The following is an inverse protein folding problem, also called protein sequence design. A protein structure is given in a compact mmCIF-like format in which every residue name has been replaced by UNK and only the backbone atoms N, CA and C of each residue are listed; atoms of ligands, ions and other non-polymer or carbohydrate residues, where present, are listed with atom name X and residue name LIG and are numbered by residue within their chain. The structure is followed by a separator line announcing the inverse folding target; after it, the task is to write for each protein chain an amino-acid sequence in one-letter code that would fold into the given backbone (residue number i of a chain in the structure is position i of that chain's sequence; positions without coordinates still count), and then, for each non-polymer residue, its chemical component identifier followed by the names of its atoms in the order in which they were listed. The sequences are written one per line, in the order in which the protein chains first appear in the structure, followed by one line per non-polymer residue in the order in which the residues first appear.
data_IF_087399022312
#
_entry.id   IF_087399022312
#
_cell.length_a   1.000
_cell.length_b   1.000
_cell.length_c   1.000
_cell.angle_alpha   90.00
_cell.angle_beta   90.00
_cell.angle_gamma   90.00
#
_symmetry.space_group_name_H-M   'P 1'
#
loop_
_entity.id
_entity.type
_entity.pdbx_description
1 polymer ?
#
# COMPACT_ATOMS: atom_id res chain seq x y z
N UNK A 1 -1.84 -10.44 5.30
CA UNK A 1 -1.37 -9.57 4.42
C UNK A 1 -0.66 -9.56 3.20
N UNK A 2 0.41 -10.25 3.00
CA UNK A 2 1.77 -10.69 2.90
C UNK A 2 0.73 -11.11 1.40
N UNK A 3 0.48 -11.89 1.49
CA UNK A 3 -0.29 -13.36 0.13
C UNK A 3 -0.84 -12.16 -0.70
N UNK A 4 -1.77 -11.69 -0.19
CA UNK A 4 -2.75 -10.97 -0.81
C UNK A 4 -2.10 -9.77 -1.18
N UNK A 5 -1.43 -9.13 -1.01
CA UNK A 5 -0.54 -8.10 -1.79
C UNK A 5 0.24 -8.59 -2.99
N UNK A 6 1.17 -9.99 -2.60
CA UNK A 6 1.55 -10.73 -3.94
C UNK A 6 0.64 -11.65 -5.07
N UNK A 7 -0.25 -11.87 -4.45
CA UNK A 7 -1.20 -12.02 -5.59
C UNK A 7 -2.20 -11.49 -6.14
N UNK A 8 -1.84 -10.15 -5.93
CA UNK A 8 -2.41 -8.83 -6.46
C UNK A 8 -1.24 -8.63 -7.49
N UNK A 9 -0.44 -8.21 -6.90
CA UNK A 9 0.89 -8.06 -7.54
C UNK A 9 1.04 -9.10 -8.98
N UNK A 10 0.53 -10.40 -9.02
CA UNK A 10 1.12 -11.37 -9.86
C UNK A 10 -0.60 -11.09 -10.68
N UNK A 11 -1.98 -10.88 -10.36
CA UNK A 11 -2.84 -10.75 -10.65
C UNK A 11 -2.94 -9.59 -11.97
N UNK A 12 -2.14 -8.46 -11.53
CA UNK A 12 -1.78 -7.30 -12.46
C UNK A 12 -0.58 -7.72 -13.42
N UNK A 13 0.34 -8.73 -12.92
CA UNK A 13 1.50 -8.69 -13.99
C UNK A 13 2.32 -7.36 -13.94
N UNK A 14 2.65 -6.79 -12.55
CA UNK A 14 3.49 -5.97 -12.65
C UNK A 14 4.31 -6.16 -11.51
N UNK A 15 5.66 -5.76 -11.80
CA UNK A 15 6.55 -6.26 -11.11
C UNK A 15 6.77 -4.70 -9.48
N UNK A 16 7.56 -5.26 -8.53
CA UNK A 16 7.89 -4.28 -7.39
C UNK A 16 8.65 -3.00 -7.84
N UNK A 17 9.42 -3.13 -8.68
CA UNK A 17 9.57 -1.52 -8.94
C UNK A 17 8.84 -1.02 -10.27
N UNK A 18 7.55 -1.77 -10.68
CA UNK A 18 6.68 -0.82 -11.38
C UNK A 18 5.51 0.09 -10.23
N UNK A 19 5.52 -0.90 -9.01
CA UNK A 19 4.87 -0.30 -7.74
C UNK A 19 5.46 1.25 -7.58
N UNK A 20 7.06 0.47 -7.29
CA UNK A 20 7.73 1.80 -6.67
C UNK A 20 7.84 3.18 -7.61
N UNK A 21 7.66 2.90 -8.76
CA UNK A 21 7.57 3.71 -10.01
C UNK A 21 6.17 4.78 -10.07
N UNK A 22 5.49 3.59 -9.61
CA UNK A 22 3.58 4.81 -9.60
C UNK A 22 3.89 5.62 -8.01
N UNK A 23 4.70 5.12 -7.01
CA UNK A 23 4.45 5.60 -5.79
C UNK A 23 5.76 6.62 -5.95
N UNK A 24 6.63 6.67 -6.67
CA UNK A 24 7.71 7.70 -6.55
C UNK A 24 6.86 9.12 -7.55
N UNK A 25 6.73 8.49 -8.30
CA UNK A 25 5.35 9.27 -9.77
C UNK A 25 4.54 10.41 -8.33
N UNK A 26 3.54 9.53 -7.93
CA UNK A 26 3.13 10.44 -7.41
C UNK A 26 3.38 11.49 -5.78
N UNK A 27 4.49 10.64 -5.48
CA UNK A 27 5.21 11.94 -4.54
C UNK A 27 5.76 12.83 -4.80
N UNK A 28 5.83 12.93 -6.38
CA UNK A 28 6.96 13.84 -6.96
C UNK A 28 8.45 13.71 -6.69
N UNK A 29 8.87 12.15 -6.20
CA UNK A 29 10.27 12.33 -5.92
C UNK A 29 11.32 12.24 -7.30
N UNK A 30 12.48 12.83 -6.80
CA UNK A 30 13.35 12.33 -7.98
C UNK A 30 13.58 11.09 -8.53
N UNK A 31 13.88 10.17 -7.58
CA UNK A 31 14.06 9.10 -7.77
C UNK A 31 13.60 8.27 -7.70
N UNK A 32 13.17 6.86 -8.11
CA UNK A 32 12.34 5.30 -7.70
C UNK A 32 13.03 4.49 -6.82
N UNK A 33 14.88 4.80 -6.42
CA UNK A 33 15.17 4.05 -5.77
C UNK A 33 14.84 4.90 -3.94
N UNK A 34 14.65 6.34 -4.31
CA UNK A 34 13.78 6.91 -2.76
C UNK A 34 12.67 5.68 -2.24
N UNK A 35 12.20 4.96 -2.90
CA UNK A 35 10.67 4.47 -2.07
C UNK A 35 11.34 3.09 -2.66
N UNK A 36 11.70 2.39 -3.17
CA UNK A 36 12.20 0.83 -3.72
C UNK A 36 11.81 -0.08 -2.28
N UNK A 37 12.88 0.35 -1.02
CA UNK A 37 13.34 0.03 -0.20
C UNK A 37 12.22 -0.14 0.60
N UNK A 38 11.31 0.87 0.98
CA UNK A 38 10.09 0.93 1.34
C UNK A 38 9.06 -0.28 0.59
N UNK A 39 8.92 -0.57 -0.51
CA UNK A 39 7.75 -0.46 -1.30
C UNK A 39 8.63 -2.35 -1.36
N UNK A 40 9.44 -2.56 -0.88
CA UNK A 40 10.09 -4.32 -0.84
C UNK A 40 10.04 -4.61 0.58
N UNK A 41 10.19 -3.52 1.55
CA UNK A 41 9.53 -4.12 2.95
C UNK A 41 7.96 -4.26 3.56
N UNK A 42 7.44 -3.09 2.58
CA UNK A 42 5.55 -3.42 2.65
C UNK A 42 5.44 -4.56 1.98
N UNK A 43 5.97 -5.15 0.90
CA UNK A 43 5.69 -6.62 0.19
C UNK A 43 6.04 -7.63 1.00
N UNK A 44 7.16 -7.86 1.79
CA UNK A 44 7.66 -8.88 2.57
C UNK A 44 6.77 -9.12 3.72
N UNK A 45 6.86 -7.79 4.33
CA UNK A 45 6.11 -7.78 5.78
C UNK A 45 5.36 -6.87 5.81
N UNK A 46 3.99 -6.29 5.74
CA UNK A 46 3.15 -5.52 5.87
C UNK A 46 2.64 -5.31 6.72
N UNK A 47 2.32 -6.20 7.77
CA UNK A 47 2.16 -6.07 9.79
C UNK A 47 2.85 -5.35 10.23
N UNK A 48 4.27 -5.13 9.63
CA UNK A 48 5.43 -5.01 10.57
C UNK A 48 5.66 -3.49 10.09
N UNK A 49 5.00 -2.78 9.24
CA UNK A 49 5.09 -1.42 8.57
C UNK A 49 3.80 -0.44 9.02
N UNK A 50 4.76 0.82 8.82
CA UNK A 50 3.75 1.95 9.21
C UNK A 50 2.60 1.85 8.21
N UNK A 51 0.90 1.97 8.56
CA UNK A 51 -0.02 2.06 7.59
C UNK A 51 0.34 2.49 6.56
N UNK A 52 0.33 4.00 6.71
CA UNK A 52 0.70 5.11 5.19
C UNK A 52 1.55 4.34 4.29
N UNK A 53 2.94 3.31 4.57
CA UNK A 53 3.18 2.25 3.54
C UNK A 53 2.29 1.87 2.76
N UNK A 54 2.17 0.72 3.88
CA UNK A 54 0.57 -0.04 3.17
C UNK A 54 -0.29 0.83 2.49
N UNK A 55 -1.04 1.92 3.18
CA UNK A 55 -1.95 2.40 1.99
C UNK A 55 -1.27 2.89 1.08
N UNK A 56 0.00 3.35 1.07
CA UNK A 56 0.38 3.75 -0.76
C UNK A 56 0.88 2.73 -1.83
N UNK A 57 1.19 1.02 -0.74
CA UNK A 57 1.46 -0.04 -2.16
C UNK A 57 -0.23 -0.53 -2.36
N UNK A 58 -1.10 -0.08 -1.57
CA UNK A 58 -2.40 -0.80 -2.05
C UNK A 58 -2.62 0.36 -2.95
N UNK A 59 -2.89 1.30 -3.07
CA UNK A 59 -3.46 3.02 -3.66
C UNK A 59 -2.80 2.58 -5.23
N UNK A 60 -1.31 2.51 -5.08
CA UNK A 60 -0.24 2.20 -6.25
C UNK A 60 -1.08 0.82 -7.07
N UNK A 61 -1.71 -0.11 -6.44
CA UNK A 61 -2.03 -1.33 -7.03
C UNK A 61 -3.62 -1.24 -7.32
N UNK A 62 -4.10 -0.03 -7.41
CA UNK A 62 -5.38 0.38 -7.85
C UNK A 62 -6.33 -0.08 -6.45
N UNK A 63 -6.13 -0.74 -5.64
CA UNK A 63 -6.87 -0.98 -4.27
C UNK A 63 -7.16 0.38 -3.73
N UNK A 64 -7.94 0.22 -2.67
CA UNK A 64 -8.19 1.18 -1.36
C UNK A 64 -8.71 0.56 -0.44
N UNK A 65 -8.42 1.24 0.54
CA UNK A 65 -8.23 0.50 2.32
C UNK A 65 -9.61 0.62 2.78
N UNK A 66 -10.44 -0.37 3.48
CA UNK A 66 -11.47 -0.04 4.28
C UNK A 66 -11.61 -0.30 5.32
N UNK A 67 -11.93 0.29 5.96
CA UNK A 67 -12.07 0.22 7.40
C UNK A 67 -13.64 0.21 7.78
N UNK A 68 -13.55 -0.99 9.02
CA UNK A 68 -15.13 -1.59 9.04
C UNK A 68 -15.41 -1.57 10.46
N UNK A 69 -16.32 -1.33 10.75
CA UNK A 69 -16.33 -1.98 12.35
C UNK A 69 -17.63 -2.48 12.76
N UNK A 70 -17.64 -3.41 13.15
CA UNK A 70 -18.81 -4.42 13.50
C UNK A 70 -19.70 -3.92 14.20
N UNK A 71 -19.21 -2.95 15.80
CA UNK A 71 -20.33 -2.96 16.69
C UNK A 71 -19.81 -1.13 17.22
N UNK A 72 -20.10 -0.34 16.33
CA UNK A 72 -19.97 1.27 16.75
C UNK A 72 -21.33 1.77 17.68
N UNK A 73 -21.66 2.00 18.40
CA UNK A 73 -22.51 3.14 18.55
C UNK A 73 -22.64 4.31 18.09
N UNK A 74 -23.22 4.82 17.88
CA UNK A 74 -23.55 6.49 17.33
C UNK A 74 -23.44 7.23 18.34
N UNK A 75 -22.26 8.00 18.39
CA UNK A 75 -22.25 9.09 19.22
C UNK A 75 -21.90 10.56 18.19
N UNK A 76 -23.33 11.41 18.28
CA UNK A 76 -23.56 12.42 17.71
C UNK A 76 -22.61 13.51 18.48
N UNK A 77 -21.74 14.20 18.48
CA UNK A 77 -20.81 15.07 19.05
C UNK A 77 -21.76 16.39 19.08
N UNK A 78 -22.61 16.85 19.84
CA UNK A 78 -23.58 18.29 20.08
C UNK A 78 -21.88 19.37 19.90
#
# INVERSE_FOLDING_TARGET
MKDILQERLDMLGITKYEVSKRIAENRGAKKVTDVSSIVAKTLSEPEGRRYSNVAEVVKAMGGDIVIRWHNTDEKVAS
#
